data_IF_854841486643
#
_entry.id   IF_854841486643
#
_cell.length_a   1.000
_cell.length_b   1.000
_cell.length_c   1.000
_cell.angle_alpha   90.00
_cell.angle_beta   90.00
_cell.angle_gamma   90.00
#
_symmetry.space_group_name_H-M   'P 1'
#
loop_
_entity.id
_entity.type
_entity.pdbx_description
1 polymer ?
#
# COMPACT_ATOMS: atom_id res chain seq x y z
N UNK A 1 8.38 14.08 -39.30
CA UNK A 1 9.05 15.40 -39.24
C UNK A 1 10.37 14.44 -38.95
N UNK A 2 11.69 14.71 -39.97
CA UNK A 2 12.76 14.60 -39.55
C UNK A 2 13.51 15.44 -39.02
N UNK A 3 14.49 15.71 -38.04
CA UNK A 3 15.44 16.66 -37.63
C UNK A 3 16.37 15.98 -38.56
N UNK A 4 16.80 17.51 -39.74
CA UNK A 4 18.09 17.42 -40.14
C UNK A 4 19.12 17.93 -38.98
N UNK A 5 20.08 17.53 -38.53
CA UNK A 5 20.99 17.82 -37.87
C UNK A 5 22.55 18.13 -38.70
N UNK A 6 22.75 19.64 -39.19
CA UNK A 6 23.88 19.55 -39.98
C UNK A 6 24.80 19.85 -39.03
N UNK A 7 25.98 19.08 -38.94
CA UNK A 7 27.28 19.47 -37.78
C UNK A 7 28.02 20.56 -38.32
N UNK A 8 27.52 21.59 -38.03
CA UNK A 8 28.28 23.17 -37.98
C UNK A 8 28.40 24.00 -36.55
N UNK A 9 28.78 23.16 -35.37
CA UNK A 9 29.28 23.21 -34.03
C UNK A 9 30.75 23.48 -34.75
N UNK A 10 31.33 24.37 -34.07
CA UNK A 10 32.58 24.32 -33.54
C UNK A 10 33.18 23.60 -32.50
N UNK A 11 34.18 22.34 -32.34
CA UNK A 11 33.85 21.03 -31.51
C UNK A 11 35.17 21.92 -30.14
N UNK A 12 36.44 22.51 -31.13
CA UNK A 12 37.35 23.08 -30.59
C UNK A 12 37.91 24.55 -30.47
N UNK A 13 37.95 25.08 -29.93
CA UNK A 13 38.12 26.86 -30.03
C UNK A 13 39.56 26.36 -31.14
N UNK A 14 40.25 25.78 -31.74
CA UNK A 14 41.04 26.17 -32.48
C UNK A 14 40.42 26.10 -33.86
N UNK A 15 38.90 25.63 -33.77
CA UNK A 15 38.01 26.01 -35.06
C UNK A 15 37.63 26.92 -35.56
N UNK A 16 37.48 28.05 -34.37
CA UNK A 16 37.53 29.17 -34.79
C UNK A 16 38.29 30.22 -35.21
N UNK A 17 39.33 29.72 -34.61
CA UNK A 17 40.88 30.80 -35.12
C UNK A 17 41.12 30.51 -36.44
N UNK A 18 41.05 29.10 -37.05
CA UNK A 18 41.27 28.87 -38.11
C UNK A 18 40.42 29.55 -39.13
N UNK A 19 39.20 30.22 -38.76
CA UNK A 19 38.13 30.38 -39.60
C UNK A 19 38.79 31.53 -40.60
N UNK A 20 38.24 31.17 -41.70
CA UNK A 20 39.37 32.30 -42.97
C UNK A 20 37.94 33.11 -43.24
N UNK A 21 38.73 34.32 -43.17
CA UNK A 21 38.01 35.60 -43.01
C UNK A 21 37.92 36.12 -44.72
N UNK A 22 39.42 35.92 -45.31
CA UNK A 22 39.26 36.15 -46.60
C UNK A 22 40.30 36.15 -47.02
N UNK A 23 40.06 35.71 -48.51
CA UNK A 23 41.44 35.19 -49.30
C UNK A 23 41.55 36.10 -50.00
N UNK A 24 42.97 36.65 -49.76
CA UNK A 24 43.98 37.53 -50.99
C UNK A 24 44.72 36.56 -51.68
N UNK A 25 44.58 36.13 -52.61
CA UNK A 25 45.66 35.17 -53.43
C UNK A 25 45.95 34.37 -52.61
N UNK A 26 47.44 34.03 -52.93
CA UNK A 26 47.65 33.00 -51.74
C UNK A 26 47.46 33.08 -50.40
N UNK A 27 47.32 33.76 -49.80
CA UNK A 27 46.82 34.24 -48.35
C UNK A 27 45.30 34.29 -47.97
N UNK A 28 45.74 33.65 -47.34
CA UNK A 28 44.61 33.45 -46.38
C UNK A 28 44.43 33.95 -45.08
N UNK A 29 43.76 35.21 -44.92
CA UNK A 29 43.49 35.93 -43.47
C UNK A 29 42.34 34.67 -42.50
N UNK A 30 42.65 34.16 -41.34
CA UNK A 30 42.17 33.86 -40.64
C UNK A 30 41.27 34.92 -39.31
N UNK A 31 40.58 34.19 -38.59
CA UNK A 31 39.65 35.11 -37.83
C UNK A 31 40.89 35.29 -36.24
N UNK A 32 41.71 34.39 -36.17
CA UNK A 32 42.61 34.42 -35.02
C UNK A 32 43.52 36.04 -35.35
N UNK A 33 43.94 35.76 -37.02
CA UNK A 33 44.59 37.04 -37.01
C UNK A 33 44.14 38.46 -37.46
N UNK A 34 43.12 38.26 -36.99
CA UNK A 34 42.08 39.90 -36.89
C UNK A 34 41.70 40.10 -35.49
N UNK A 35 41.14 39.25 -34.58
CA UNK A 35 40.94 39.48 -33.50
C UNK A 35 41.23 38.44 -32.53
N UNK A 36 41.00 38.80 -31.10
CA UNK A 36 41.42 37.81 -29.80
C UNK A 36 40.08 37.23 -29.48
N UNK A 37 40.24 36.34 -29.48
CA UNK A 37 39.26 34.84 -29.23
C UNK A 37 39.25 34.68 -28.25
N UNK A 38 38.54 34.90 -27.33
CA UNK A 38 38.64 34.89 -25.97
C UNK A 38 37.05 33.90 -25.59
N UNK A 39 37.11 32.95 -24.61
CA UNK A 39 36.76 32.04 -24.06
C UNK A 39 35.88 32.60 -23.12
N UNK A 40 34.63 32.70 -22.74
CA UNK A 40 34.32 33.04 -21.78
C UNK A 40 32.37 33.04 -21.62
N UNK A 41 31.94 32.99 -20.59
CA UNK A 41 30.29 33.14 -20.05
C UNK A 41 29.62 33.62 -20.84
N UNK A 42 28.77 33.43 -21.68
CA UNK A 42 27.50 34.07 -21.91
C UNK A 42 26.72 35.03 -21.10
N UNK A 43 26.54 36.46 -21.30
CA UNK A 43 25.92 37.28 -20.23
C UNK A 43 24.83 36.83 -19.37
N UNK A 44 24.64 37.29 -18.11
CA UNK A 44 23.49 36.72 -17.40
C UNK A 44 22.25 37.30 -18.24
N UNK A 45 21.57 36.21 -18.07
CA UNK A 45 20.06 36.55 -18.79
C UNK A 45 19.21 36.33 -17.60
N UNK A 46 19.55 35.65 -16.74
CA UNK A 46 18.89 35.69 -15.32
C UNK A 46 19.78 35.51 -13.90
N UNK A 47 19.01 35.86 -13.01
CA UNK A 47 19.31 35.45 -11.43
C UNK A 47 18.31 34.55 -10.95
N UNK A 48 18.99 33.39 -10.04
CA UNK A 48 18.37 32.06 -9.72
C UNK A 48 18.59 32.86 -7.70
N UNK A 49 17.64 33.04 -6.77
CA UNK A 49 17.83 33.14 -5.63
C UNK A 49 16.64 32.58 -4.70
N UNK A 50 17.79 32.19 -3.68
CA UNK A 50 16.90 31.14 -2.69
C UNK A 50 17.02 31.72 -1.52
N UNK A 51 15.95 32.55 -1.24
CA UNK A 51 15.74 33.24 0.26
C UNK A 51 16.64 34.14 0.54
N UNK A 52 16.90 35.06 -0.74
CA UNK A 52 17.75 36.25 -1.00
C UNK A 52 18.84 36.05 -1.46
N UNK A 53 19.19 34.56 -0.96
CA UNK A 53 21.19 34.66 -1.57
C UNK A 53 20.79 34.09 -2.79
N UNK A 54 21.91 34.06 -3.26
CA UNK A 54 22.56 33.46 -5.11
C UNK A 54 22.26 32.22 -4.84
N UNK A 55 21.92 31.36 -5.96
CA UNK A 55 22.01 30.21 -5.68
C UNK A 55 22.14 29.75 -7.63
N UNK A 56 22.29 28.30 -7.45
CA UNK A 56 22.27 27.50 -8.15
C UNK A 56 21.63 26.28 -8.45
N UNK A 57 20.17 25.81 -9.00
CA UNK A 57 19.45 24.67 -8.72
C UNK A 57 19.83 23.67 -9.49
N UNK A 58 19.88 22.67 -9.14
CA UNK A 58 19.93 21.43 -9.84
C UNK A 58 18.70 20.41 -9.76
N UNK A 59 18.36 20.43 -11.74
CA UNK A 59 16.63 19.38 -11.14
C UNK A 59 17.25 18.09 -11.61
N UNK A 60 16.77 17.14 -10.38
CA UNK A 60 17.26 15.74 -10.78
C UNK A 60 15.47 15.10 -11.36
N UNK A 61 15.35 14.35 -12.18
CA UNK A 61 14.40 14.06 -12.74
C UNK A 61 14.57 12.49 -13.17
N UNK A 62 12.87 11.76 -12.41
CA UNK A 62 12.89 10.23 -12.59
C UNK A 62 13.10 9.97 -13.63
N UNK A 63 13.67 8.72 -13.95
CA UNK A 63 12.78 7.86 -15.30
C UNK A 63 11.86 7.28 -14.97
N UNK A 64 11.09 6.49 -16.28
CA UNK A 64 9.52 5.90 -15.69
C UNK A 64 9.95 4.43 -15.04
N UNK A 65 9.43 3.96 -14.43
CA UNK A 65 9.55 2.73 -13.72
C UNK A 65 10.24 2.63 -12.86
N UNK A 66 10.80 3.87 -12.42
CA UNK A 66 12.18 4.15 -11.32
C UNK A 66 11.21 4.54 -10.14
N UNK A 67 11.31 3.73 -8.57
CA UNK A 67 10.93 4.57 -7.55
C UNK A 67 11.10 5.58 -7.16
N UNK A 68 10.14 6.44 -6.98
CA UNK A 68 10.77 8.30 -6.51
C UNK A 68 11.30 8.54 -5.39
N UNK A 69 10.77 7.30 -4.10
CA UNK A 69 11.28 7.29 -2.69
C UNK A 69 12.88 6.95 -2.37
N UNK A 70 13.58 5.82 -3.35
CA UNK A 70 14.43 5.16 -3.38
C UNK A 70 15.45 6.13 -3.91
N UNK A 71 15.51 6.57 -4.93
CA UNK A 71 16.19 7.32 -5.89
C UNK A 71 16.44 8.74 -5.20
N UNK A 72 15.24 9.49 -4.40
CA UNK A 72 15.54 10.65 -3.64
C UNK A 72 16.39 10.24 -2.61
N UNK A 73 16.11 9.00 -1.98
CA UNK A 73 17.17 8.53 -0.80
C UNK A 73 18.56 8.54 -1.41
N UNK A 74 18.82 7.74 -2.40
CA UNK A 74 19.93 7.86 -3.32
C UNK A 74 20.81 9.04 -3.42
N UNK A 75 20.33 9.99 -4.43
CA UNK A 75 20.57 11.55 -4.38
C UNK A 75 20.97 12.02 -3.34
N UNK A 76 19.93 12.40 -2.10
CA UNK A 76 20.74 12.72 -0.93
C UNK A 76 21.83 12.16 -0.37
N UNK A 77 21.99 11.12 -0.43
CA UNK A 77 23.48 10.08 0.17
C UNK A 77 24.66 10.57 -0.37
N UNK A 78 24.08 10.64 -2.21
CA UNK A 78 25.62 11.07 -2.75
C UNK A 78 25.79 12.73 -2.96
N UNK A 79 24.79 13.26 -2.72
CA UNK A 79 24.94 14.56 -2.25
C UNK A 79 25.81 15.52 -1.18
N UNK A 80 25.44 14.45 -0.24
CA UNK A 80 25.58 14.74 1.26
C UNK A 80 27.43 13.96 0.87
N UNK A 81 27.34 12.80 0.77
CA UNK A 81 28.41 12.39 -0.17
C UNK A 81 30.06 13.19 -0.44
N UNK A 82 29.16 13.59 -1.66
CA UNK A 82 29.59 15.00 -2.34
C UNK A 82 30.64 16.01 -1.93
N UNK A 83 29.48 16.60 -1.12
CA UNK A 83 29.81 18.04 -0.16
C UNK A 83 30.66 17.63 1.02
N UNK A 84 30.50 16.12 1.41
CA UNK A 84 31.95 16.39 2.54
C UNK A 84 33.12 15.86 1.61
N UNK A 85 33.30 16.22 0.39
CA UNK A 85 34.68 15.57 0.07
C UNK A 85 35.03 17.13 -0.52
N UNK A 86 34.41 17.89 -0.39
CA UNK A 86 34.77 19.34 -1.16
C UNK A 86 36.10 19.94 -0.46
N UNK A 87 36.48 21.06 -0.56
CA UNK A 87 37.71 21.84 0.33
C UNK A 87 36.71 22.63 1.41
N UNK A 88 37.51 22.92 2.67
CA UNK A 88 36.73 23.13 3.80
C UNK A 88 36.14 24.72 3.66
N UNK A 89 36.96 25.75 2.88
CA UNK A 89 36.39 26.39 2.15
C UNK A 89 35.11 26.94 1.39
N UNK A 90 34.92 25.56 0.68
CA UNK A 90 33.51 25.00 -0.47
C UNK A 90 32.49 24.92 0.47
N UNK A 91 32.62 24.45 1.67
CA UNK A 91 32.08 23.86 2.54
C UNK A 91 31.63 24.68 3.27
N UNK A 92 31.69 25.79 3.47
CA UNK A 92 31.89 27.12 4.62
C UNK A 92 30.74 28.11 3.37
N UNK A 93 31.19 27.98 2.65
CA UNK A 93 30.59 28.90 1.42
C UNK A 93 29.56 28.70 0.80
N UNK A 94 28.96 27.21 0.26
CA UNK A 94 27.92 26.89 -0.11
C UNK A 94 27.00 26.10 0.39
N UNK A 95 26.27 26.62 0.86
CA UNK A 95 25.02 25.76 2.00
C UNK A 95 24.12 25.09 0.74
N UNK A 96 23.98 23.31 1.17
CA UNK A 96 23.76 22.60 0.09
C UNK A 96 22.21 22.38 0.70
N UNK A 97 20.88 22.33 0.03
CA UNK A 97 19.65 22.50 0.38
C UNK A 97 18.83 21.58 -0.98
N UNK A 98 17.92 20.99 -0.35
CA UNK A 98 16.91 20.40 -0.95
C UNK A 98 15.43 21.02 -1.24
N UNK A 99 14.93 21.69 -2.22
CA UNK A 99 13.87 22.04 -2.96
C UNK A 99 12.52 21.34 -3.43
N UNK A 100 11.58 21.38 -2.95
CA UNK A 100 10.52 20.37 -3.70
C UNK A 100 10.69 19.16 -4.07
N UNK A 101 10.89 18.39 -2.74
CA UNK A 101 11.39 17.21 -2.63
C UNK A 101 9.86 16.68 -2.96
N UNK A 102 9.72 15.97 -3.91
CA UNK A 102 8.23 15.26 -4.38
C UNK A 102 8.01 13.99 -3.42
N UNK A 103 9.63 12.98 -3.31
CA UNK A 103 9.52 11.86 -2.22
C UNK A 103 8.68 11.74 -1.50
N UNK A 104 9.07 12.95 -0.17
CA UNK A 104 8.48 13.10 0.74
C UNK A 104 6.84 13.64 1.02
N UNK A 105 6.02 13.91 0.00
CA UNK A 105 4.90 13.95 -0.09
C UNK A 105 4.32 12.51 -0.84
N UNK A 106 4.87 11.47 -1.58
CA UNK A 106 4.36 10.68 -1.70
C UNK A 106 4.94 9.27 -0.77
N UNK A 107 5.64 9.82 0.32
CA UNK A 107 6.21 8.92 1.56
C UNK A 107 4.48 9.39 2.50
N UNK A 108 4.42 10.28 2.51
CA UNK A 108 3.17 10.81 3.67
C UNK A 108 1.52 10.40 2.77
N UNK A 109 1.18 10.26 1.74
CA UNK A 109 0.03 9.52 0.71
C UNK A 109 0.36 8.43 1.06
N UNK A 110 1.09 7.61 0.82
CA UNK A 110 1.39 6.16 1.56
C UNK A 110 1.18 6.03 2.73
N UNK A 111 1.92 6.47 3.87
CA UNK A 111 1.56 6.47 4.68
C UNK A 111 0.29 6.36 5.75
N UNK A 112 -0.72 7.31 4.68
CA UNK A 112 -2.00 7.71 4.67
C UNK A 112 -3.12 6.80 4.10
N UNK A 113 -2.77 5.61 3.50
CA UNK A 113 -3.29 5.15 2.58
C UNK A 113 -3.04 3.63 3.81
N UNK A 114 -2.16 3.65 4.31
CA UNK A 114 -1.51 2.49 5.27
C UNK A 114 -2.69 2.54 6.44
N UNK A 115 -2.72 3.58 7.45
CA UNK A 115 -3.17 4.37 7.81
C UNK A 115 -4.47 4.06 8.13
N UNK A 116 -5.25 4.71 6.82
CA UNK A 116 -6.39 4.71 6.31
C UNK A 116 -7.07 3.28 6.17
N UNK A 117 -6.05 1.97 5.55
CA UNK A 117 -6.49 0.95 5.64
C UNK A 117 -6.92 -0.40 7.09
N UNK A 118 -5.89 0.87 7.64
CA UNK A 118 -5.64 -0.53 8.97
C UNK A 118 -6.95 0.40 9.88
N UNK A 119 -7.30 1.81 10.07
CA UNK A 119 -8.43 2.15 10.63
C UNK A 119 -9.41 1.37 10.05
N UNK A 120 -10.19 1.45 8.60
CA UNK A 120 -11.53 0.43 8.13
C UNK A 120 -11.13 -0.76 8.48
N UNK A 121 -10.07 -2.26 8.38
CA UNK A 121 -10.11 -2.99 8.91
C UNK A 121 -10.50 -3.19 10.80
N UNK A 122 -10.08 -2.57 10.95
CA UNK A 122 -10.16 -2.45 12.37
C UNK A 122 -11.89 -1.86 12.62
N UNK A 123 -12.30 -0.69 11.94
CA UNK A 123 -13.77 -0.68 12.04
C UNK A 123 -14.80 -1.68 11.77
N UNK A 124 -14.49 -2.09 10.39
CA UNK A 124 -14.70 -3.20 10.02
C UNK A 124 -14.92 -4.27 10.78
N UNK A 125 -13.71 -4.63 11.82
CA UNK A 125 -13.76 -6.15 12.44
C UNK A 125 -14.54 -5.98 14.02
N UNK A 126 -14.74 -4.69 14.39
CA UNK A 126 -15.58 -4.36 15.29
C UNK A 126 -16.87 -4.44 14.86
N UNK A 127 -17.60 -3.97 13.88
CA UNK A 127 -18.69 -4.27 13.50
C UNK A 127 -19.23 -5.60 13.34
N UNK A 128 -18.15 -6.31 12.41
CA UNK A 128 -18.58 -7.56 12.01
C UNK A 128 -18.45 -8.66 13.20
N UNK A 129 -17.39 -8.02 14.29
CA UNK A 129 -17.71 -9.05 15.27
C UNK A 129 -18.73 -8.77 16.47
N UNK A 130 -19.36 -7.81 15.79
CA UNK A 130 -20.64 -7.96 16.88
C UNK A 130 -22.00 -8.44 16.29
N UNK A 131 -21.78 -8.54 14.80
CA UNK A 131 -22.47 -9.10 14.62
C UNK A 131 -22.51 -10.50 14.07
N UNK A 132 -21.69 -11.10 13.19
CA UNK A 132 -21.19 -12.40 12.92
C UNK A 132 -20.25 -12.83 14.20
N UNK A 133 -19.76 -12.19 14.90
CA UNK A 133 -18.70 -13.47 15.62
C UNK A 133 -17.28 -13.06 15.52
N UNK A 134 -16.51 -13.93 16.37
CA UNK A 134 -14.93 -13.74 16.02
C UNK A 134 -14.08 -14.40 14.91
N UNK A 135 -15.79 -15.49 14.22
CA UNK A 135 -14.57 -16.27 13.22
C UNK A 135 -14.96 -15.68 11.85
N UNK A 136 -16.57 -14.58 11.84
CA UNK A 136 -16.58 -13.86 10.77
C UNK A 136 -16.26 -12.97 10.21
N UNK A 137 -15.80 -11.77 12.09
CA UNK A 137 -15.00 -11.00 11.71
C UNK A 137 -13.14 -11.28 11.22
N UNK A 138 -12.53 -12.18 11.63
CA UNK A 138 -11.24 -12.89 11.07
C UNK A 138 -11.24 -12.90 9.60
N UNK A 139 -11.85 -13.40 9.26
CA UNK A 139 -12.19 -13.85 7.61
C UNK A 139 -12.76 -12.70 6.61
N UNK A 140 -13.26 -11.87 7.39
CA UNK A 140 -13.58 -10.56 6.48
C UNK A 140 -12.21 -9.39 6.81
N UNK A 141 -12.02 -9.41 8.05
CA UNK A 141 -10.29 -8.55 8.17
C UNK A 141 -9.37 -9.18 6.91
N UNK A 142 -9.50 -10.46 6.88
CA UNK A 142 -8.04 -10.75 5.70
C UNK A 142 -9.26 -10.68 5.04
N UNK A 143 -9.82 -10.31 4.66
CA UNK A 143 -10.32 -9.86 2.77
C UNK A 143 -9.86 -8.74 2.57
N UNK A 144 -10.25 -7.81 3.36
CA UNK A 144 -9.91 -6.35 3.13
C UNK A 144 -8.10 -6.18 2.35
N UNK A 145 -6.94 -6.52 2.97
CA UNK A 145 -5.73 -6.66 2.61
C UNK A 145 -5.52 -7.45 1.55
N UNK A 146 -6.17 -8.81 1.23
CA UNK A 146 -5.96 -9.71 0.30
C UNK A 146 -6.57 -8.67 -1.06
N UNK A 147 -7.52 -8.51 -1.06
CA UNK A 147 -8.35 -7.37 -2.05
C UNK A 147 -7.30 -6.29 -2.38
N UNK A 148 -6.77 -5.67 -1.70
CA UNK A 148 -5.88 -4.93 -1.94
C UNK A 148 -4.64 -5.01 -2.74
N UNK A 149 -3.91 -6.19 -2.18
CA UNK A 149 -2.90 -6.78 -2.92
C UNK A 149 -2.92 -7.65 -4.27
N UNK A 150 -4.26 -8.10 -4.13
CA UNK A 150 -4.57 -8.69 -5.78
C UNK A 150 -5.00 -7.20 -7.13
N UNK A 151 -5.46 -6.08 -6.47
CA UNK A 151 -5.52 -5.03 -6.67
C UNK A 151 -4.36 -4.21 -7.29
N UNK A 152 -3.50 -4.05 -6.37
CA UNK A 152 -1.94 -3.80 -6.91
C UNK A 152 -0.86 -4.62 -7.46
N UNK A 153 -1.49 -5.89 -8.01
CA UNK A 153 -1.42 -6.72 -8.79
C UNK A 153 -2.14 -6.47 -10.60
N UNK A 154 -2.94 -6.21 -10.30
CA UNK A 154 -3.72 -6.13 -11.69
C UNK A 154 -3.27 -5.04 -12.18
N UNK A 155 -3.39 -3.20 -11.25
CA UNK A 155 -2.81 -2.43 -11.95
C UNK A 155 -1.65 -2.22 -12.49
N UNK A 156 -0.46 -2.96 -11.29
CA UNK A 156 0.82 -3.52 -12.13
C UNK A 156 1.13 -4.11 -13.40
N UNK A 157 0.77 -5.33 -13.87
CA UNK A 157 0.33 -6.19 -14.74
C UNK A 157 -0.61 -4.74 -15.93
N UNK A 158 -0.98 -3.82 -15.68
CA UNK A 158 -1.87 -2.75 -16.36
C UNK A 158 -0.72 -1.88 -16.48
N UNK A 159 0.08 -1.77 -15.94
CA UNK A 159 1.17 -0.78 -15.98
C UNK A 159 0.51 0.39 -15.66
N UNK A 160 -0.45 0.42 -14.58
CA UNK A 160 -0.50 2.07 -14.06
C UNK A 160 -0.24 2.35 -13.27
N UNK A 161 1.05 3.26 -12.92
CA UNK A 161 1.34 3.90 -12.16
C UNK A 161 0.54 4.59 -10.96
N UNK A 162 0.97 4.20 -9.62
CA UNK A 162 -0.06 4.74 -8.77
C UNK A 162 0.23 6.10 -8.56
N UNK A 163 -1.26 6.73 -8.76
CA UNK A 163 -0.86 8.37 -8.43
C UNK A 163 -1.38 8.84 -7.80
N UNK A 164 -1.69 10.38 -7.49
CA UNK A 164 -2.51 10.79 -6.54
C UNK A 164 -3.85 10.26 -6.33
N UNK A 165 -4.72 10.34 -7.78
CA UNK A 165 -5.97 9.68 -8.30
C UNK A 165 -6.23 8.46 -7.71
N UNK A 166 -4.93 7.70 -7.96
CA UNK A 166 -4.95 6.15 -7.90
C UNK A 166 -4.95 5.95 -6.15
N UNK A 167 -4.66 6.41 -5.54
CA UNK A 167 -4.23 6.40 -4.16
C UNK A 167 -5.63 7.02 -3.62
N UNK A 168 -6.36 8.09 -3.94
CA UNK A 168 -7.48 8.83 -3.26
C UNK A 168 -8.42 8.00 -3.65
N UNK A 169 -8.77 7.13 -5.43
CA UNK A 169 -9.67 5.96 -5.47
C UNK A 169 -9.51 4.67 -4.46
N UNK A 170 -8.09 4.66 -4.17
CA UNK A 170 -8.15 3.19 -3.56
C UNK A 170 -8.38 3.44 -1.75
N UNK A 171 -8.31 4.67 -1.48
CA UNK A 171 -8.84 4.76 0.21
C UNK A 171 -10.46 5.10 -0.01
N UNK A 172 -11.13 5.60 -0.88
CA UNK A 172 -12.24 5.33 -1.30
C UNK A 172 -12.96 3.90 -1.50
N UNK A 173 -12.41 3.23 -2.55
CA UNK A 173 -12.88 1.79 -2.38
C UNK A 173 -12.77 0.65 -1.04
N UNK A 174 -11.97 1.65 0.08
CA UNK A 174 -11.99 0.74 1.49
C UNK A 174 -13.23 0.42 1.49
N UNK A 175 -13.90 1.77 2.11
CA UNK A 175 -15.47 1.41 2.29
C UNK A 175 -16.07 0.19 1.91
N UNK A 176 -16.05 0.45 -0.19
CA UNK A 176 -16.87 -0.83 -0.63
C UNK A 176 -16.16 -2.00 -0.95
N UNK A 177 -14.87 -2.38 -0.60
CA UNK A 177 -14.37 -3.77 -0.30
C UNK A 177 -15.08 -4.70 0.21
N UNK A 178 -15.89 -3.99 1.17
CA UNK A 178 -16.16 -5.61 2.41
C UNK A 178 -17.74 -5.81 2.04
N UNK A 179 -18.68 -5.38 1.85
CA UNK A 179 -19.76 -5.36 1.13
C UNK A 179 -20.17 -7.04 1.01
N UNK A 180 -19.70 -7.09 -0.09
CA UNK A 180 -19.63 -8.67 -0.59
C UNK A 180 -18.99 -9.68 0.14
N UNK A 181 -17.85 -9.38 0.74
CA UNK A 181 -17.59 -9.94 1.85
C UNK A 181 -18.29 -10.81 3.15
N UNK A 182 -18.97 -9.40 3.63
CA UNK A 182 -19.86 -9.58 4.59
C UNK A 182 -20.78 -10.66 4.09
N UNK A 183 -21.99 -9.94 3.38
CA UNK A 183 -22.85 -10.98 2.49
C UNK A 183 -22.44 -12.52 2.32
N UNK A 184 -21.25 -12.82 2.15
CA UNK A 184 -20.92 -14.37 1.52
C UNK A 184 -20.86 -15.01 3.05
N UNK A 185 -19.76 -14.65 4.27
CA UNK A 185 -20.07 -14.83 5.26
C UNK A 185 -20.86 -15.20 6.41
N UNK A 186 -22.00 -13.93 6.36
CA UNK A 186 -23.37 -14.20 6.58
C UNK A 186 -23.61 -15.55 6.45
N UNK A 187 -24.44 -15.40 4.93
CA UNK A 187 -25.05 -16.62 4.61
C UNK A 187 -24.22 -17.88 5.16
N UNK A 188 -23.25 -17.94 4.69
CA UNK A 188 -22.06 -19.08 5.31
C UNK A 188 -22.45 -19.45 6.38
N UNK A 189 -22.82 -19.09 7.64
CA UNK A 189 -22.49 -18.78 9.28
C UNK A 189 -24.08 -19.23 9.27
N UNK A 190 -24.86 -18.41 8.98
CA UNK A 190 -26.28 -18.96 8.49
C UNK A 190 -26.15 -20.45 7.94
N UNK A 191 -26.14 -20.98 7.24
CA UNK A 191 -25.87 -22.17 6.55
C UNK A 191 -25.26 -23.53 8.06
N UNK A 192 -24.11 -22.73 8.15
CA UNK A 192 -23.30 -23.78 9.50
C UNK A 192 -24.64 -23.86 10.62
N UNK A 193 -25.17 -22.65 11.35
CA UNK A 193 -26.14 -22.32 12.17
C UNK A 193 -26.96 -23.86 12.30
N UNK A 194 -27.65 -23.78 10.89
CA UNK A 194 -28.80 -24.80 10.38
C UNK A 194 -28.16 -25.97 10.48
N UNK A 195 -27.17 -26.72 10.76
CA UNK A 195 -26.49 -27.50 10.84
C UNK A 195 -25.68 -28.46 9.52
N UNK A 196 -25.47 -27.21 8.35
CA UNK A 196 -24.76 -27.87 7.26
C UNK A 196 -22.70 -27.88 7.74
N UNK A 197 -22.08 -28.94 7.18
CA UNK A 197 -20.70 -28.51 7.39
C UNK A 197 -19.97 -27.12 6.61
N UNK A 198 -19.34 -26.58 7.44
CA UNK A 198 -18.49 -25.24 6.91
C UNK A 198 -18.37 -25.58 5.84
N UNK A 199 -17.40 -26.29 5.14
CA UNK A 199 -17.01 -26.42 3.84
C UNK A 199 -18.48 -26.25 3.14
N UNK A 200 -19.15 -27.42 2.92
CA UNK A 200 -20.66 -27.19 2.09
C UNK A 200 -21.23 -25.79 1.78
N UNK A 201 -21.34 -25.17 3.62
CA UNK A 201 -21.83 -24.01 3.12
C UNK A 201 -20.99 -22.92 2.85
N UNK A 202 -20.55 -22.70 2.82
CA UNK A 202 -19.15 -21.62 2.26
C UNK A 202 -19.20 -21.87 0.56
N UNK A 203 -19.49 -23.37 0.30
CA UNK A 203 -19.45 -23.47 -0.99
C UNK A 203 -20.81 -23.29 -1.51
N UNK A 204 -21.51 -23.27 -0.52
CA UNK A 204 -22.86 -22.90 -1.20
C UNK A 204 -23.43 -21.20 -1.05
N UNK A 205 -22.85 -20.79 -0.15
CA UNK A 205 -22.76 -19.54 0.21
C UNK A 205 -22.28 -18.66 -1.35
N UNK A 206 -21.17 -19.18 -1.91
CA UNK A 206 -20.53 -18.58 -2.96
C UNK A 206 -21.43 -18.54 -4.16
N UNK A 207 -21.86 -19.90 -4.46
CA UNK A 207 -23.07 -20.17 -5.41
C UNK A 207 -24.29 -19.10 -5.59
N UNK A 208 -24.73 -19.58 -4.23
CA UNK A 208 -26.26 -18.32 -4.12
C UNK A 208 -25.89 -17.07 -4.39
N UNK A 209 -24.86 -16.40 -3.51
CA UNK A 209 -24.25 -15.10 -3.39
C UNK A 209 -23.98 -14.23 -4.22
N UNK A 210 -22.98 -15.27 -5.57
CA UNK A 210 -22.51 -14.68 -6.98
C UNK A 210 -23.58 -13.71 -7.53
N UNK A 211 -24.46 -13.31 -7.54
CA UNK A 211 -25.39 -12.83 -8.70
C UNK A 211 -25.68 -11.80 -7.90
N UNK A 212 -25.83 -11.60 -6.50
CA UNK A 212 -26.45 -10.45 -5.57
C UNK A 212 -25.24 -9.83 -5.16
N UNK A 213 -24.16 -10.25 -5.08
CA UNK A 213 -22.68 -9.54 -5.02
C UNK A 213 -22.30 -9.07 -6.40
N UNK A 214 -22.19 -9.92 -7.40
CA UNK A 214 -22.16 -9.37 -8.77
C UNK A 214 -22.74 -8.12 -9.32
N UNK A 215 -24.25 -8.24 -8.99
CA UNK A 215 -25.15 -7.25 -9.33
C UNK A 215 -25.22 -6.13 -8.53
N UNK A 216 -24.94 -5.85 -7.62
CA UNK A 216 -24.09 -4.58 -6.09
C UNK A 216 -23.09 -3.97 -6.81
N UNK A 217 -22.19 -4.80 -6.81
CA UNK A 217 -20.50 -4.48 -7.70
C UNK A 217 -21.01 -3.85 -8.78
N UNK A 218 -21.48 -4.58 -10.08
CA UNK A 218 -22.29 -4.13 -11.14
C UNK A 218 -22.39 -2.29 -10.77
N UNK A 219 -23.83 -2.40 -10.44
CA UNK A 219 -24.54 -1.46 -9.80
C UNK A 219 -23.32 0.08 -9.44
N UNK A 220 -22.93 -0.65 -8.37
CA UNK A 220 -21.28 0.94 -7.94
C UNK A 220 -20.62 0.98 -8.92
N UNK A 221 -20.16 0.55 -9.74
CA UNK A 221 -19.40 0.33 -10.93
C UNK A 221 -19.98 1.50 -11.69
N UNK A 222 -21.47 0.99 -12.17
CA UNK A 222 -22.02 1.84 -12.98
C UNK A 222 -22.03 3.45 -12.82
N UNK A 223 -22.06 3.73 -11.28
CA UNK A 223 -22.27 4.77 -10.66
C UNK A 223 -20.85 5.61 -11.64
N UNK A 224 -19.79 5.35 -11.55
CA UNK A 224 -18.53 6.14 -11.52
C UNK A 224 -18.50 5.98 -12.98
N UNK A 225 -18.85 5.04 -14.14
CA UNK A 225 -18.58 4.68 -15.02
C UNK A 225 -18.44 6.32 -16.07
N UNK A 226 -19.48 7.19 -15.91
CA UNK A 226 -19.74 8.51 -16.52
C UNK A 226 -18.59 9.33 -16.27
N UNK A 227 -17.66 9.15 -15.60
CA UNK A 227 -16.47 10.17 -15.09
C UNK A 227 -15.59 9.31 -16.18
N UNK A 228 -15.31 8.24 -16.74
CA UNK A 228 -14.45 8.07 -17.67
C UNK A 228 -14.79 8.32 -19.01
N UNK A 229 -16.25 9.09 -19.35
CA UNK A 229 -16.48 9.48 -20.69
C UNK A 229 -16.41 11.19 -20.95
N UNK A 230 -16.04 11.91 -19.63
CA UNK A 230 -15.84 12.99 -19.73
C UNK A 230 -14.78 13.43 -20.65
N UNK A 231 -15.04 14.60 -21.42
CA UNK A 231 -14.06 14.75 -22.14
C UNK A 231 -13.08 16.04 -21.43
N UNK A 232 -11.75 16.36 -22.23
CA UNK A 232 -10.97 17.27 -22.06
C UNK A 232 -9.94 16.59 -20.66
N UNK A 233 -9.29 17.79 -20.30
CA UNK A 233 -8.32 17.52 -19.68
C UNK A 233 -8.47 17.04 -18.00
N UNK A 234 -9.75 17.20 -17.82
CA UNK A 234 -10.43 17.39 -16.55
C UNK A 234 -10.89 15.40 -16.35
N UNK A 235 -11.25 14.83 -17.85
CA UNK A 235 -11.41 13.37 -17.89
C UNK A 235 -10.12 12.61 -17.79
N UNK A 236 -9.04 13.39 -18.18
CA UNK A 236 -7.54 12.82 -18.17
C UNK A 236 -7.10 12.41 -16.85
N UNK A 237 -7.48 13.46 -16.11
CA UNK A 237 -7.03 13.47 -14.58
C UNK A 237 -7.95 12.65 -13.74
N UNK A 238 -9.48 12.93 -14.04
CA UNK A 238 -9.81 11.79 -13.20
C UNK A 238 -10.64 10.88 -13.39
N UNK A 239 -10.48 10.45 -14.78
CA UNK A 239 -10.39 9.10 -15.58
C UNK A 239 -10.08 7.97 -14.58
N UNK A 240 -8.66 8.48 -13.92
CA UNK A 240 -7.68 7.61 -13.25
C UNK A 240 -8.97 6.83 -12.00
N UNK A 241 -9.32 7.27 -11.57
CA UNK A 241 -10.12 7.32 -10.15
C UNK A 241 -11.16 5.99 -10.37
N UNK A 242 -11.96 6.24 -11.19
CA UNK A 242 -12.91 4.94 -12.00
C UNK A 242 -12.33 3.77 -12.38
N UNK A 243 -11.33 3.96 -13.07
CA UNK A 243 -10.64 3.03 -13.57
C UNK A 243 -9.98 2.15 -12.00
N UNK A 244 -9.33 2.60 -11.15
CA UNK A 244 -8.81 2.41 -9.99
C UNK A 244 -10.05 1.25 -8.85
N UNK A 245 -11.01 1.97 -8.93
CA UNK A 245 -12.52 1.56 -8.49
C UNK A 245 -12.76 0.18 -8.69
N UNK A 246 -12.71 0.24 -10.83
CA UNK A 246 -12.77 -1.27 -11.55
C UNK A 246 -12.33 -2.38 -10.89
N UNK A 247 -10.62 -1.89 -10.83
CA UNK A 247 -9.57 -2.79 -10.48
C UNK A 247 -9.72 -3.64 -9.32
N UNK A 248 -10.23 -2.43 -8.04
CA UNK A 248 -10.21 -2.97 -6.93
C UNK A 248 -11.63 -3.83 -6.30
N UNK A 249 -12.71 -2.92 -7.02
CA UNK A 249 -14.32 -3.49 -6.64
C UNK A 249 -14.03 -4.93 -7.48
N UNK A 250 -13.55 -5.65 -8.33
CA UNK A 250 -13.27 -6.67 -9.11
C UNK A 250 -12.17 -7.29 -8.56
N UNK A 251 -11.12 -7.23 -8.11
CA UNK A 251 -10.38 -7.78 -6.80
C UNK A 251 -11.44 -8.10 -5.38
N UNK A 252 -12.40 -7.08 -5.26
CA UNK A 252 -13.13 -7.66 -4.29
C UNK A 252 -13.73 -8.90 -4.09
N UNK A 253 -14.54 -9.05 -5.09
CA UNK A 253 -15.32 -10.04 -6.12
C UNK A 253 -14.85 -11.24 -5.96
N UNK A 254 -13.74 -11.10 -6.45
CA UNK A 254 -12.78 -12.48 -6.79
C UNK A 254 -12.42 -12.67 -5.60
N UNK A 255 -11.79 -11.93 -4.44
CA UNK A 255 -11.42 -12.35 -3.03
C UNK A 255 -12.69 -12.97 -2.33
N UNK A 256 -13.79 -12.45 -2.16
CA UNK A 256 -15.07 -12.56 -1.79
C UNK A 256 -15.79 -14.17 -2.59
N UNK A 257 -15.72 -14.28 -3.58
CA UNK A 257 -16.25 -15.20 -4.10
C UNK A 257 -15.59 -16.80 -4.08
N UNK A 258 -13.99 -16.18 -4.44
CA UNK A 258 -13.04 -17.56 -4.53
C UNK A 258 -12.16 -17.34 -3.47
N UNK A 259 -11.58 -16.95 -2.85
CA UNK A 259 -10.84 -16.80 -1.29
C UNK A 259 -11.32 -16.77 -0.38
N UNK A 260 -12.61 -16.33 0.31
CA UNK A 260 -13.21 -16.07 1.10
C UNK A 260 -13.50 -18.05 1.31
N UNK A 261 -14.30 -18.50 0.70
CA UNK A 261 -15.09 -19.69 0.35
C UNK A 261 -14.05 -20.52 1.09
N UNK A 262 -12.96 -20.62 -0.04
CA UNK A 262 -11.71 -21.51 0.15
C UNK A 262 -11.38 -21.64 1.61
N UNK A 263 -11.01 -19.91 2.43
CA UNK A 263 -10.35 -19.97 3.68
C UNK A 263 -11.52 -20.15 4.72
N UNK A 264 -12.44 -20.30 4.34
CA UNK A 264 -13.92 -20.15 5.34
C UNK A 264 -14.12 -21.43 5.90
N UNK A 265 -13.78 -22.81 4.48
CA UNK A 265 -13.89 -24.20 4.20
C UNK A 265 -13.31 -24.29 5.12
N UNK A 266 -11.48 -23.91 5.23
CA UNK A 266 -11.01 -24.22 5.98
C UNK A 266 -10.38 -24.27 7.45
N UNK A 267 -10.93 -23.08 7.89
CA UNK A 267 -11.11 -22.39 9.05
C UNK A 267 -12.06 -23.18 9.77
N UNK A 268 -13.08 -23.65 8.98
CA UNK A 268 -13.97 -24.66 9.92
C UNK A 268 -13.11 -26.10 10.62
N UNK A 269 -12.44 -26.46 9.82
CA UNK A 269 -12.03 -27.67 10.38
C UNK A 269 -10.96 -26.79 11.82
N UNK A 270 -10.30 -25.66 11.99
CA UNK A 270 -9.24 -25.13 12.35
C UNK A 270 -10.23 -25.17 13.68
N UNK A 271 -11.40 -24.14 13.65
CA UNK A 271 -12.44 -24.25 14.32
C UNK A 271 -12.95 -25.44 15.37
N UNK A 272 -12.82 -26.74 15.09
CA UNK A 272 -13.16 -27.94 15.58
C UNK A 272 -11.88 -28.20 16.65
N UNK A 273 -10.58 -27.33 16.30
CA UNK A 273 -9.58 -27.68 16.89
C UNK A 273 -9.21 -26.75 17.95
N UNK A 274 -9.86 -25.85 18.15
CA UNK A 274 -10.12 -24.48 18.71
C UNK A 274 -11.34 -25.27 20.16
N UNK A 275 -12.46 -25.68 19.39
CA UNK A 275 -13.76 -26.13 20.23
C UNK A 275 -13.08 -27.10 21.29
N UNK A 276 -12.14 -28.38 20.78
CA UNK A 276 -11.87 -29.08 21.26
C UNK A 276 -10.86 -28.74 22.09
N UNK A 277 -9.85 -27.95 22.21
CA UNK A 277 -8.94 -27.08 22.80
C UNK A 277 -9.68 -26.39 24.26
N UNK A 278 -10.63 -25.49 23.69
CA UNK A 278 -11.46 -25.17 24.76
C UNK A 278 -12.28 -25.84 25.52
N UNK A 279 -12.74 -27.21 25.34
CA UNK A 279 -13.41 -27.92 26.14
C UNK A 279 -12.40 -28.52 26.93
N UNK A 280 -11.43 -29.09 26.44
CA UNK A 280 -10.29 -29.92 27.18
C UNK A 280 -9.81 -28.78 28.57
N UNK A 281 -9.78 -27.44 28.18
CA UNK A 281 -9.62 -26.26 29.24
C UNK A 281 -10.80 -26.13 30.00
N UNK A 282 -12.01 -26.54 29.64
CA UNK A 282 -13.09 -26.53 30.77
C UNK A 282 -13.05 -27.47 31.78
N UNK A 283 -12.61 -28.72 30.93
CA UNK A 283 -12.78 -29.75 31.85
C UNK A 283 -12.02 -29.59 32.86
N UNK A 284 -10.35 -29.17 32.26
CA UNK A 284 -8.91 -29.13 33.44
C UNK A 284 -9.55 -27.88 34.56
N UNK A 285 -9.89 -27.02 34.44
CA UNK A 285 -9.89 -25.58 34.71
C UNK A 285 -10.94 -25.13 35.76
N UNK A 286 -11.16 -24.90 36.89
CA UNK A 286 -12.05 -24.03 37.39
C UNK A 286 -12.52 -22.73 37.06
N UNK A 287 -13.16 -22.12 37.14
CA UNK A 287 -13.77 -21.29 36.35
C UNK A 287 -13.03 -19.93 36.24
N UNK A 288 -12.29 -19.80 37.76
CA UNK A 288 -11.96 -18.51 38.30
C UNK A 288 -10.51 -18.41 37.43
N UNK A 289 -9.71 -19.79 37.23
CA UNK A 289 -8.36 -19.43 36.73
C UNK A 289 -8.63 -19.26 35.44
N UNK A 290 -9.63 -19.89 34.14
CA UNK A 290 -10.01 -19.30 33.42
C UNK A 290 -10.47 -17.97 32.63
N UNK A 291 -11.66 -17.40 33.50
CA UNK A 291 -11.63 -16.21 33.62
C UNK A 291 -10.22 -14.93 33.80
N UNK A 292 -9.31 -15.57 34.35
CA UNK A 292 -8.14 -14.64 34.61
C UNK A 292 -7.04 -15.10 33.45
N UNK A 293 -7.28 -16.30 32.99
CA UNK A 293 -6.58 -16.26 31.59
C UNK A 293 -7.13 -15.18 30.56
N UNK A 294 -8.33 -14.92 30.73
CA UNK A 294 -8.74 -13.93 29.79
C UNK A 294 -7.62 -12.70 29.51
N UNK A 295 -8.07 -11.84 30.65
CA UNK A 295 -6.96 -10.58 30.30
C UNK A 295 -5.83 -11.06 30.06
N UNK A 296 -4.87 -11.88 30.80
CA UNK A 296 -3.33 -12.19 30.39
C UNK A 296 -2.97 -12.43 29.30
N UNK A 297 -3.87 -13.50 28.40
CA UNK A 297 -3.97 -14.00 26.63
C UNK A 297 -3.98 -12.20 25.63
N UNK A 298 -4.98 -11.17 26.31
CA UNK A 298 -5.16 -9.98 25.42
C UNK A 298 -4.30 -9.35 26.08
N UNK A 299 -3.42 -9.57 27.27
CA UNK A 299 -2.21 -8.36 27.19
C UNK A 299 -1.28 -8.95 26.15
N UNK A 300 -0.65 -10.43 26.11
CA UNK A 300 0.23 -10.57 25.42
C UNK A 300 -0.07 -10.85 23.72
N UNK A 301 -1.35 -10.65 23.85
CA UNK A 301 -1.78 -10.14 22.06
C UNK A 301 -1.24 -8.52 21.98
N UNK A 302 -1.62 -7.86 23.07
CA UNK A 302 -1.17 -6.61 23.08
C UNK A 302 0.08 -6.14 22.60
N UNK A 303 0.83 -6.71 23.54
CA UNK A 303 2.70 -7.31 23.61
C UNK A 303 3.24 -7.33 22.12
N UNK A 304 2.34 -8.57 21.41
CA UNK A 304 2.98 -8.93 20.29
C UNK A 304 2.41 -8.03 18.67
N UNK A 305 1.39 -7.54 19.13
CA UNK A 305 0.77 -6.37 18.26
C UNK A 305 2.25 -4.89 18.54
N UNK A 306 2.52 -4.80 19.30
CA UNK A 306 3.13 -3.55 19.50
C UNK A 306 4.55 -4.11 19.07
N UNK A 307 4.62 -5.21 19.38
CA UNK A 307 6.04 -5.42 18.46
C UNK A 307 5.79 -5.62 17.16
N UNK A 308 4.92 -5.95 17.11
CA UNK A 308 5.05 -6.11 15.46
C UNK A 308 4.85 -4.50 14.61
N UNK A 309 4.20 -3.50 15.23
CA UNK A 309 4.55 -2.14 15.06
C UNK A 309 5.56 -1.42 15.09
N UNK A 310 6.39 -1.56 16.22
CA UNK A 310 7.77 -1.15 16.86
C UNK A 310 8.65 -2.89 17.11
N UNK A 311 9.47 -3.18 16.20
CA UNK A 311 10.42 -4.29 16.70
C UNK A 311 11.14 -3.95 18.03
N UNK A 312 11.41 -2.50 18.08
CA UNK A 312 12.12 -2.47 19.43
C UNK A 312 11.73 -2.13 20.65
N UNK A 313 10.34 -3.00 20.64
CA UNK A 313 9.86 -2.92 21.65
C UNK A 313 9.99 -3.83 23.03
N UNK A 314 9.88 -4.87 22.95
CA UNK A 314 10.36 -6.15 23.42
C UNK A 314 12.28 -6.30 23.27
N UNK A 315 12.58 -6.19 21.85
CA UNK A 315 13.56 -6.56 21.52
C UNK A 315 14.73 -5.19 21.50
N UNK A 316 15.35 -4.85 22.36
CA UNK A 316 16.28 -4.20 22.44
C UNK A 316 17.35 -3.82 20.94
N UNK A 317 16.91 -3.90 19.77
CA UNK A 317 17.95 -3.84 18.63
C UNK A 317 17.94 -2.78 18.25
N UNK A 318 19.32 -2.00 18.16
CA UNK A 318 19.72 -0.72 17.65
C UNK A 318 18.91 -0.35 16.20
N UNK A 319 18.35 1.02 16.19
CA UNK A 319 17.79 1.65 14.76
C UNK A 319 18.43 1.71 13.95
N UNK A 320 20.13 1.13 13.66
CA UNK A 320 21.00 1.16 12.31
C UNK A 320 20.52 -0.43 11.46
N UNK A 321 19.29 -1.66 11.96
CA UNK A 321 19.52 -2.94 11.64
C UNK A 321 17.54 -3.52 11.55
N UNK A 322 17.22 -2.47 11.27
CA UNK A 322 15.78 -2.79 11.28
C UNK A 322 16.03 -3.62 9.68
N UNK A 323 15.98 -4.80 9.49
CA UNK A 323 15.83 -5.97 8.46
C UNK A 323 14.68 -6.40 8.79
N UNK A 324 13.52 -6.98 7.41
CA UNK A 324 12.63 -7.53 7.34
C UNK A 324 12.21 -8.61 9.00
N UNK A 325 13.29 -9.42 8.74
CA UNK A 325 13.69 -10.45 9.87
C UNK A 325 13.07 -10.19 11.61
N UNK A 326 13.14 -8.92 11.80
CA UNK A 326 13.19 -7.99 13.35
C UNK A 326 11.73 -8.35 13.18
N UNK A 327 10.62 -7.93 12.23
CA UNK A 327 9.42 -8.26 12.61
C UNK A 327 8.58 -9.69 12.46
N UNK A 328 9.63 -10.41 11.96
CA UNK A 328 9.49 -12.32 12.40
C UNK A 328 8.47 -12.91 13.51
N UNK A 329 9.47 -12.39 14.63
CA UNK A 329 8.66 -12.38 15.92
C UNK A 329 7.43 -11.79 16.48
N UNK A 330 7.36 -10.53 16.31
CA UNK A 330 6.23 -10.08 16.15
C UNK A 330 5.22 -10.84 15.42
N UNK A 331 4.98 -11.18 14.11
CA UNK A 331 4.19 -11.75 13.08
C UNK A 331 3.85 -13.18 13.60
N UNK A 332 4.55 -14.28 14.32
CA UNK A 332 4.52 -15.27 14.86
C UNK A 332 3.73 -15.29 16.15
N UNK A 333 4.06 -14.16 17.08
CA UNK A 333 3.73 -14.38 18.40
C UNK A 333 2.05 -13.56 18.31
N UNK A 334 1.84 -12.87 17.13
CA UNK A 334 0.97 -12.37 17.26
C UNK A 334 -0.14 -13.52 16.62
N UNK A 335 -0.23 -14.28 15.82
CA UNK A 335 -0.62 -15.23 15.35
C UNK A 335 -0.81 -16.42 15.85
N UNK A 336 -0.11 -16.89 17.17
CA UNK A 336 0.31 -17.58 18.62
C UNK A 336 -0.90 -17.00 19.60
N UNK A 337 -0.73 -15.40 19.82
CA UNK A 337 -1.64 -14.60 21.19
C UNK A 337 -3.07 -14.92 20.18
N UNK A 338 -3.26 -14.90 19.16
CA UNK A 338 -4.91 -14.70 18.82
C UNK A 338 -4.94 -15.78 18.58
N UNK A 339 -4.63 -17.02 18.57
CA UNK A 339 -5.14 -18.49 18.68
C UNK A 339 -5.39 -18.55 20.41
N UNK A 340 -4.48 -17.97 21.47
CA UNK A 340 -4.75 -18.86 22.96
C UNK A 340 -5.68 -17.61 23.21
N UNK A 341 -5.92 -16.00 22.58
CA UNK A 341 -6.94 -15.54 23.30
C UNK A 341 -8.42 -15.67 22.84
N UNK A 342 -8.45 -16.86 21.46
CA UNK A 342 -9.52 -17.22 20.97
C UNK A 342 -10.02 -18.56 21.71
N UNK A 343 -8.57 -19.66 22.23
CA UNK A 343 -9.20 -20.84 22.78
C UNK A 343 -9.60 -20.03 23.98
N UNK A 344 -9.10 -19.29 24.95
CA UNK A 344 -9.51 -18.29 26.66
C UNK A 344 -10.99 -17.78 26.00
N UNK A 345 -11.28 -17.22 25.48
CA UNK A 345 -12.60 -16.43 25.24
C UNK A 345 -13.70 -17.44 25.22
N UNK A 346 -12.81 -18.67 24.14
CA UNK A 346 -14.04 -19.72 23.85
C UNK A 346 -13.71 -20.72 25.72
N UNK A 347 -13.47 -20.83 26.26
CA UNK A 347 -13.38 -21.51 28.01
C UNK A 347 -13.98 -21.04 28.90
N UNK A 348 -13.57 -19.74 28.32
CA UNK A 348 -14.30 -18.53 29.82
C UNK A 348 -16.00 -18.48 30.17
N UNK A 349 -16.71 -18.79 28.40
CA UNK A 349 -18.19 -19.06 28.55
C UNK A 349 -18.49 -17.57 28.37
N UNK A 350 -17.90 -16.56 27.69
CA UNK A 350 -18.74 -15.30 27.80
C UNK A 350 -20.21 -14.96 26.84
N UNK A 351 -19.81 -16.37 25.97
CA UNK A 351 -20.74 -16.62 25.25
C UNK A 351 -22.62 -16.83 25.97
N UNK A 352 -23.02 -16.51 26.42
CA UNK A 352 -24.53 -17.33 26.71
C UNK A 352 -25.29 -17.81 25.41
N UNK A 353 -24.95 -19.41 25.89
CA UNK A 353 -25.45 -20.35 24.70
C UNK A 353 -26.65 -20.15 24.55
N UNK A 354 -27.41 -19.72 23.16
CA UNK A 354 -28.66 -19.41 22.86
C UNK A 354 -28.78 -21.41 23.39
N UNK A 355 -29.79 -21.65 24.63
CA UNK A 355 -30.42 -22.61 24.38
C UNK A 355 -31.16 -23.12 23.44
N UNK A 356 -30.09 -23.93 22.67
CA UNK A 356 -31.52 -25.20 21.69
C UNK A 356 -32.49 -24.94 21.92
N UNK A 357 -33.66 -24.19 21.90
CA UNK A 357 -34.57 -24.84 21.82
C UNK A 357 -35.23 -25.43 20.24
N UNK A 358 -34.40 -26.76 21.14
CA UNK A 358 -34.84 -27.62 19.95
C UNK A 358 -36.41 -28.66 20.89
N UNK A 359 -37.33 -27.79 20.62
CA UNK A 359 -38.63 -28.71 21.18
C UNK A 359 -39.16 -28.44 19.68
N UNK A 360 -39.23 -30.03 20.17
CA UNK A 360 -39.89 -30.65 19.50
C UNK A 360 -40.97 -30.52 18.88
N UNK A 361 -40.93 -30.53 17.37
CA UNK A 361 -42.37 -30.78 16.74
C UNK A 361 -41.94 -32.06 15.83
N UNK A 362 -42.62 -32.97 17.06
CA UNK A 362 -42.83 -34.58 16.45
C UNK A 362 -44.72 -34.40 15.98
N UNK A 363 -44.34 -34.66 14.35
CA UNK A 363 -45.39 -35.29 13.52
C UNK A 363 -46.66 -35.93 14.36
N UNK A 364 -47.74 -35.29 14.38
CA UNK A 364 -48.87 -35.40 14.44
C UNK A 364 -49.42 -35.02 13.01
#
# INVERSE_FOLDING_TARGET
AFSVKIPSSFDEPSDIYNLPVKTNGDRIITLGDLAEIKLTFEDRSGVARFNGETTVAIQVVKRRGFNLIDMAEEVKSLVKAESQSWPRDLQVAIQVGTSNDQSSQVASMVGQLEGSVLTAIALVMIVVLTSLGSRGAILVGFAIPTSFLLCFVLLGVMGVTISNMVMFGLILAVGMLVDGAIVVVEYADKRIAEGTGPMSAYVEAAKRMFWPVASSTATTLCAFLPMLFWPGVPGQFMGMLPVTLIFVLSASLIVALIFLPIIGGVSGRLSRVFENASNLLRKKLPWFIRAALVPLTLFCLFCTTMQLINPSFLMNIESGQLSIISYIPGGIGLILSAFLVSITMGAAEFKRERQKVVSGYRRT
#
